data_IF_398088385320
#
_entry.id   IF_398088385320
#
_cell.length_a   1.000
_cell.length_b   1.000
_cell.length_c   1.000
_cell.angle_alpha   90.00
_cell.angle_beta   90.00
_cell.angle_gamma   90.00
#
_symmetry.space_group_name_H-M   'P 1'
#
loop_
_entity.id
_entity.type
_entity.pdbx_description
1 polymer ?
#
# COMPACT_ATOMS: atom_id res chain seq x y z
N UNK A 1 23.84 -3.20 -12.92
CA UNK A 1 23.81 -1.44 -12.14
C UNK A 1 23.68 -1.73 -10.89
N UNK A 2 24.87 -0.71 -10.23
CA UNK A 2 25.36 -0.90 -8.93
C UNK A 2 24.39 0.16 -8.46
N UNK A 3 24.73 0.51 -7.12
CA UNK A 3 23.16 1.19 -6.20
C UNK A 3 23.84 2.54 -6.45
N UNK A 4 25.00 2.82 -7.07
CA UNK A 4 25.49 4.26 -6.65
C UNK A 4 25.19 4.30 -8.54
N UNK A 5 25.36 3.56 -10.01
CA UNK A 5 25.04 4.44 -10.93
C UNK A 5 23.24 4.52 -11.00
N UNK A 6 22.89 3.84 -10.32
CA UNK A 6 21.27 3.99 -10.06
C UNK A 6 20.57 5.42 -9.72
N UNK A 7 21.89 5.48 -8.83
CA UNK A 7 21.31 6.60 -7.68
C UNK A 7 22.07 8.11 -8.63
N UNK A 8 22.79 7.50 -9.53
CA UNK A 8 23.35 8.99 -10.23
C UNK A 8 22.33 9.03 -11.77
N UNK A 9 21.47 8.17 -12.25
CA UNK A 9 20.68 8.47 -13.26
C UNK A 9 19.19 8.54 -12.47
N UNK A 10 18.85 8.24 -11.16
CA UNK A 10 17.63 8.91 -10.66
C UNK A 10 18.10 10.71 -10.55
N UNK A 11 19.21 11.06 -10.10
CA UNK A 11 19.84 12.12 -10.03
C UNK A 11 19.41 13.58 -11.27
N UNK A 12 19.82 13.07 -12.37
CA UNK A 12 20.22 13.34 -13.80
C UNK A 12 18.59 13.43 -14.17
N UNK A 13 17.65 12.39 -13.70
CA UNK A 13 16.78 12.37 -14.42
C UNK A 13 15.87 13.62 -13.75
N UNK A 14 15.44 13.55 -12.42
CA UNK A 14 15.26 14.89 -11.54
C UNK A 14 15.69 15.98 -11.86
N UNK A 15 17.10 16.34 -12.45
CA UNK A 15 17.33 17.52 -12.74
C UNK A 15 17.05 17.92 -14.12
N UNK A 16 16.68 17.28 -15.25
CA UNK A 16 16.22 17.50 -16.20
C UNK A 16 14.56 17.66 -16.02
N UNK A 17 13.57 17.29 -14.97
CA UNK A 17 12.21 17.21 -14.84
C UNK A 17 12.21 18.53 -14.27
N UNK A 18 13.42 19.27 -13.54
CA UNK A 18 13.28 20.69 -12.51
C UNK A 18 13.42 21.67 -13.30
N UNK A 19 13.39 21.70 -14.87
CA UNK A 19 13.92 22.25 -16.17
C UNK A 19 12.62 23.14 -16.39
N UNK A 20 11.58 21.88 -16.10
CA UNK A 20 10.01 22.46 -16.36
C UNK A 20 8.70 22.02 -15.27
N UNK A 21 8.27 23.02 -15.06
CA UNK A 21 7.19 23.36 -13.86
C UNK A 21 6.19 22.17 -13.92
N UNK A 22 5.33 21.87 -15.08
CA UNK A 22 4.67 20.88 -15.36
C UNK A 22 5.07 19.79 -14.93
N UNK A 23 6.10 19.52 -15.72
CA UNK A 23 7.26 18.25 -15.29
C UNK A 23 7.32 17.77 -13.93
N UNK A 24 7.74 18.57 -13.13
CA UNK A 24 8.41 18.63 -11.55
C UNK A 24 6.96 18.39 -10.80
N UNK A 25 5.80 19.59 -11.38
CA UNK A 25 4.61 19.06 -10.59
C UNK A 25 3.97 17.82 -10.54
N UNK A 26 4.21 16.96 -12.20
CA UNK A 26 3.85 15.59 -12.51
C UNK A 26 4.58 14.80 -11.51
N UNK A 27 5.81 14.96 -11.09
CA UNK A 27 6.79 14.04 -10.74
C UNK A 27 6.75 13.97 -9.28
N UNK A 28 6.49 15.27 -8.65
CA UNK A 28 6.07 15.19 -7.37
C UNK A 28 4.98 14.45 -6.54
N UNK A 29 3.85 14.54 -7.62
CA UNK A 29 2.85 13.81 -7.26
C UNK A 29 2.87 12.26 -7.46
N UNK A 30 3.67 11.79 -8.53
CA UNK A 30 4.26 10.07 -8.70
C UNK A 30 5.18 9.92 -7.49
N UNK A 31 6.24 10.95 -6.97
CA UNK A 31 6.50 10.34 -5.89
C UNK A 31 5.48 10.56 -4.46
N UNK A 32 4.85 11.39 -4.61
CA UNK A 32 3.71 11.12 -3.17
C UNK A 32 3.32 9.57 -3.53
N UNK A 33 2.50 9.36 -4.28
CA UNK A 33 1.80 8.21 -4.69
C UNK A 33 2.75 6.42 -4.41
N UNK A 34 3.58 6.89 -4.80
CA UNK A 34 4.89 6.05 -4.56
C UNK A 34 5.10 5.45 -3.17
N UNK A 35 5.48 6.82 -2.12
CA UNK A 35 5.47 7.04 -0.60
C UNK A 35 4.14 6.56 0.31
N UNK A 36 2.92 7.09 -0.57
CA UNK A 36 1.45 6.58 0.15
C UNK A 36 1.25 5.14 -0.08
N UNK A 37 1.78 4.62 -1.21
CA UNK A 37 1.62 3.64 -1.63
C UNK A 37 2.53 2.12 -0.50
N UNK A 38 3.94 2.87 -0.13
CA UNK A 38 4.66 2.49 1.13
C UNK A 38 4.18 1.86 2.21
N UNK A 39 3.55 3.41 2.57
CA UNK A 39 2.74 3.01 3.81
C UNK A 39 1.88 2.22 4.08
N UNK A 40 1.22 2.24 2.81
CA UNK A 40 -0.36 1.10 2.81
C UNK A 40 0.71 -0.20 2.85
N UNK A 41 1.50 -0.66 2.30
CA UNK A 41 1.69 -2.06 2.54
C UNK A 41 2.82 -2.58 3.60
N UNK A 42 3.47 -1.17 4.35
CA UNK A 42 3.85 -1.58 5.98
C UNK A 42 3.09 -1.52 6.38
N UNK A 43 2.02 -1.01 6.54
CA UNK A 43 0.81 -0.88 7.25
C UNK A 43 0.12 -2.33 7.24
N UNK A 44 0.13 -2.78 6.30
CA UNK A 44 -0.92 -4.16 6.06
C UNK A 44 0.30 -5.51 6.19
N UNK A 45 1.58 -5.31 5.94
CA UNK A 45 2.42 -5.99 6.64
C UNK A 45 2.62 -6.34 7.76
N UNK A 46 2.48 -4.70 8.84
CA UNK A 46 2.36 -4.79 10.04
C UNK A 46 1.59 -5.50 10.89
N UNK A 47 0.24 -5.25 10.17
CA UNK A 47 -1.02 -6.16 10.46
C UNK A 47 -0.68 -7.70 10.26
N UNK A 48 -0.55 -8.00 9.15
CA UNK A 48 -0.13 -9.58 8.56
C UNK A 48 1.02 -10.34 9.99
N UNK A 49 1.88 -9.01 10.33
CA UNK A 49 2.88 -9.48 11.09
C UNK A 49 2.84 -9.96 12.63
N UNK A 50 1.67 -9.87 12.99
CA UNK A 50 0.92 -9.63 14.23
C UNK A 50 -0.04 -11.30 14.47
N UNK A 51 1.29 -11.90 15.47
CA UNK A 51 0.29 -13.45 15.54
C UNK A 51 -1.06 -13.41 15.99
N UNK A 52 -1.42 -12.64 17.03
CA UNK A 52 -3.01 -12.69 17.35
C UNK A 52 -3.81 -12.10 16.51
N UNK A 53 -3.34 -11.09 15.36
CA UNK A 53 -4.66 -10.72 14.59
C UNK A 53 -4.66 -12.18 13.10
N UNK A 54 -3.16 -12.55 12.97
CA UNK A 54 -3.38 -13.86 12.18
C UNK A 54 -4.07 -15.25 12.25
N UNK A 55 -4.47 -15.48 13.71
CA UNK A 55 -5.13 -16.63 14.78
C UNK A 55 -6.56 -16.15 14.47
N UNK A 56 -7.20 -14.63 14.50
CA UNK A 56 -8.35 -14.07 14.23
C UNK A 56 -8.90 -14.42 12.83
N UNK A 57 -7.94 -14.21 11.76
CA UNK A 57 -8.01 -13.99 10.64
C UNK A 57 -8.39 -15.20 10.70
N UNK A 58 -7.43 -16.43 10.13
CA UNK A 58 -8.12 -18.01 10.20
C UNK A 58 -9.21 -18.56 10.80
N UNK A 59 -9.26 -18.01 11.97
CA UNK A 59 -10.72 -18.33 12.58
C UNK A 59 -11.70 -18.32 11.66
N UNK A 60 -11.70 -16.92 11.08
CA UNK A 60 -12.70 -16.52 10.45
C UNK A 60 -13.13 -17.32 9.02
N UNK A 61 -11.87 -17.19 8.81
CA UNK A 61 -11.79 -18.41 7.25
C UNK A 61 -12.44 -19.46 7.66
N UNK A 62 -12.06 -20.61 8.71
CA UNK A 62 -12.01 -21.43 9.20
C UNK A 62 -13.92 -21.81 9.57
N UNK A 63 -15.00 -20.71 9.93
CA UNK A 63 -16.35 -20.44 10.37
C UNK A 63 -17.19 -19.86 9.24
N UNK A 64 -16.26 -19.35 8.37
CA UNK A 64 -16.72 -19.37 6.79
C UNK A 64 -17.10 -20.46 5.90
N UNK A 65 -16.06 -21.40 6.12
CA UNK A 65 -15.83 -22.67 5.24
C UNK A 65 -16.51 -23.38 5.76
N UNK A 66 -16.67 -23.48 7.48
CA UNK A 66 -18.20 -24.40 8.09
C UNK A 66 -19.86 -23.90 7.57
N UNK A 67 -19.08 -22.79 7.16
CA UNK A 67 -20.62 -21.98 6.83
C UNK A 67 -21.59 -21.35 8.41
N UNK A 68 -20.51 -21.71 9.46
CA UNK A 68 -21.34 -20.91 10.94
C UNK A 68 -20.70 -19.39 10.71
N UNK A 69 -21.48 -18.88 9.75
CA UNK A 69 -21.67 -17.14 9.77
C UNK A 69 -23.25 -16.83 9.93
N UNK A 70 -23.43 -15.25 10.68
CA UNK A 70 -24.29 -14.84 10.72
C UNK A 70 -24.48 -14.09 9.44
N UNK A 71 -25.61 -14.44 8.47
CA UNK A 71 -25.88 -13.38 7.10
C UNK A 71 -26.19 -12.01 7.62
N UNK A 72 -25.75 -10.99 7.66
CA UNK A 72 -26.16 -9.31 7.65
C UNK A 72 -26.73 -9.17 6.13
N UNK A 73 -27.79 -8.17 6.24
CA UNK A 73 -28.32 -7.48 5.58
C UNK A 73 -27.49 -6.25 5.53
N UNK A 74 -27.39 -5.91 3.58
CA UNK A 74 -26.59 -4.92 3.11
C UNK A 74 -27.02 -3.58 4.01
N UNK A 75 -28.38 -3.51 3.98
CA UNK A 75 -28.95 -2.23 4.93
C UNK A 75 -28.94 -2.31 6.04
N UNK A 76 -28.12 -3.02 6.75
CA UNK A 76 -27.95 -2.93 8.49
C UNK A 76 -26.53 -2.94 8.45
N UNK A 77 -25.72 -3.02 7.64
CA UNK A 77 -24.29 -2.57 8.43
C UNK A 77 -23.78 -0.99 8.18
N UNK A 78 -24.79 0.25 7.06
CA UNK A 78 -24.64 1.22 7.24
C UNK A 78 -25.37 1.88 8.35
N UNK A 79 -26.44 1.26 9.21
CA UNK A 79 -26.96 2.47 10.68
C UNK A 79 -25.77 2.28 12.01
#
# INVERSE_FOLDING_TARGET
MTSMELNQELFRQLAIVASDENLMRKTIKAIKRIIEKKEEQDTTEQILASPAMMEIIHKGDEEIADGNVTPIKLEELWK
#
